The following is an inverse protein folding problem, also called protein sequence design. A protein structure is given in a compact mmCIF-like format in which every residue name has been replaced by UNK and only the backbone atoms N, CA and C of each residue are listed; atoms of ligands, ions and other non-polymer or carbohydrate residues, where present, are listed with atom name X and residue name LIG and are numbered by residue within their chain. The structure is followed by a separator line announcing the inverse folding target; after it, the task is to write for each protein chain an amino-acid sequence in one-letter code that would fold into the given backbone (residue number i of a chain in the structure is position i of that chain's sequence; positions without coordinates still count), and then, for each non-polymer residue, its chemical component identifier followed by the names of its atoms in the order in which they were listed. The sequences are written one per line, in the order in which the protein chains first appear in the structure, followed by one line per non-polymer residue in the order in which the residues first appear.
data_IF_579014566916
#
_entry.id   IF_579014566916
#
_cell.length_a   1.000
_cell.length_b   1.000
_cell.length_c   1.000
_cell.angle_alpha   90.00
_cell.angle_beta   90.00
_cell.angle_gamma   90.00
#
_symmetry.space_group_name_H-M   'P 1'
#
loop_
_entity.id
_entity.type
_entity.pdbx_description
1 polymer ?
#
# COMPACT_ATOMS: atom_id res chain seq x y z
N UNK A 1 12.96 -4.27 -9.62
CA UNK A 1 11.75 -4.80 -10.14
C UNK A 1 11.75 -6.04 -11.08
N UNK A 2 11.39 -7.07 -10.20
CA UNK A 2 11.54 -8.38 -10.79
C UNK A 2 12.97 -9.26 -11.47
N UNK A 3 13.28 -8.38 -12.68
CA UNK A 3 14.65 -8.43 -12.56
C UNK A 3 16.19 -8.66 -11.55
N UNK A 4 15.82 -8.03 -10.85
CA UNK A 4 16.35 -7.87 -9.54
C UNK A 4 15.92 -8.29 -8.26
N UNK A 5 14.87 -9.10 -8.45
CA UNK A 5 14.72 -9.71 -7.19
C UNK A 5 14.46 -11.09 -7.88
N UNK A 6 14.72 -11.64 -8.83
CA UNK A 6 14.73 -13.46 -9.77
C UNK A 6 15.37 -13.53 -10.61
N UNK A 7 16.22 -12.60 -11.13
CA UNK A 7 17.67 -12.69 -11.55
C UNK A 7 17.03 -12.96 -13.57
N UNK A 8 15.54 -13.09 -13.60
CA UNK A 8 15.31 -13.25 -14.75
C UNK A 8 15.21 -12.19 -15.99
N UNK A 9 15.30 -12.50 -17.21
CA UNK A 9 14.89 -11.79 -18.32
C UNK A 9 13.15 -11.25 -18.39
N UNK A 10 13.50 -10.08 -18.87
CA UNK A 10 11.86 -8.91 -18.48
C UNK A 10 10.73 -10.43 -19.43
N UNK A 11 11.06 -11.05 -20.71
CA UNK A 11 10.47 -11.98 -21.03
C UNK A 11 9.85 -12.99 -20.14
N UNK A 12 10.61 -13.63 -19.56
CA UNK A 12 10.61 -14.44 -18.92
C UNK A 12 9.28 -14.36 -17.61
N UNK A 13 10.20 -13.02 -17.18
CA UNK A 13 9.29 -12.58 -16.29
C UNK A 13 7.96 -12.16 -16.48
N UNK A 14 7.42 -11.77 -17.59
CA UNK A 14 6.46 -11.14 -17.96
C UNK A 14 5.46 -12.06 -18.40
N UNK A 15 6.23 -13.65 -19.35
CA UNK A 15 5.32 -14.53 -19.40
C UNK A 15 4.78 -15.01 -18.18
N UNK A 16 5.87 -15.52 -16.84
CA UNK A 16 5.45 -16.05 -15.56
C UNK A 16 4.81 -15.44 -15.03
N UNK A 17 4.52 -14.00 -15.01
CA UNK A 17 3.54 -13.22 -14.26
C UNK A 17 2.17 -12.74 -15.01
N UNK A 18 2.50 -13.06 -16.28
CA UNK A 18 1.11 -13.13 -17.10
C UNK A 18 1.03 -11.28 -17.59
N UNK A 19 1.94 -10.70 -17.76
CA UNK A 19 1.62 -9.73 -16.90
C UNK A 19 2.39 -8.77 -18.63
N UNK A 20 1.94 -8.09 -19.60
CA UNK A 20 2.10 -7.13 -20.38
C UNK A 20 3.16 -6.35 -19.79
N UNK A 21 4.34 -6.42 -20.59
CA UNK A 21 5.67 -5.60 -20.94
C UNK A 21 5.77 -4.23 -20.56
N UNK A 22 4.70 -3.57 -21.24
CA UNK A 22 4.34 -2.19 -21.01
C UNK A 22 3.96 -2.13 -19.69
N UNK A 23 3.15 -2.48 -18.84
CA UNK A 23 2.61 -2.70 -18.05
C UNK A 23 4.16 -3.31 -16.89
N UNK A 24 5.00 -3.91 -17.02
CA UNK A 24 6.27 -4.23 -16.43
C UNK A 24 7.63 -3.03 -16.41
N UNK A 25 7.23 -2.36 -17.81
CA UNK A 25 7.74 -0.86 -17.93
C UNK A 25 7.74 0.18 -16.94
N UNK A 26 6.19 0.18 -16.83
CA UNK A 26 5.19 1.23 -16.33
C UNK A 26 6.29 1.59 -15.14
N UNK A 27 6.71 2.83 -14.49
CA UNK A 27 7.45 2.64 -12.99
C UNK A 27 6.16 3.68 -12.37
N UNK A 28 5.78 3.07 -11.05
CA UNK A 28 4.60 3.63 -10.15
C UNK A 28 5.40 4.36 -10.29
N UNK A 29 3.92 5.56 -10.18
CA UNK A 29 4.66 7.11 -9.36
C UNK A 29 4.79 6.78 -8.01
N UNK A 30 6.11 7.92 -7.50
CA UNK A 30 6.37 7.70 -6.30
C UNK A 30 4.74 8.10 -5.25
N UNK A 31 5.10 7.38 -4.33
CA UNK A 31 4.10 7.79 -2.79
C UNK A 31 3.70 9.09 -2.41
N UNK A 32 3.85 9.99 -2.70
CA UNK A 32 3.28 11.46 -2.03
C UNK A 32 3.74 11.02 -0.23
N UNK A 33 4.69 12.04 0.21
CA UNK A 33 5.56 11.65 1.40
C UNK A 33 3.53 11.61 2.77
N UNK A 34 2.85 12.70 2.14
CA UNK A 34 1.60 12.84 2.66
C UNK A 34 1.04 11.48 3.09
N UNK A 35 0.85 10.69 1.71
CA UNK A 35 0.92 9.12 1.87
C UNK A 35 1.33 8.48 2.27
N UNK A 36 2.46 8.24 2.45
CA UNK A 36 3.29 7.63 3.18
C UNK A 36 3.11 7.63 4.78
N UNK A 37 3.18 8.72 5.43
CA UNK A 37 2.64 8.92 6.74
C UNK A 37 1.36 8.68 7.23
N UNK A 38 0.64 8.86 6.22
CA UNK A 38 -0.98 8.54 6.71
C UNK A 38 -0.93 6.60 6.63
N UNK A 39 -0.45 6.20 5.95
CA UNK A 39 0.05 4.75 5.54
C UNK A 39 0.32 4.15 7.03
N UNK A 40 1.48 4.77 7.65
CA UNK A 40 2.42 4.45 9.05
C UNK A 40 1.74 4.72 9.83
N UNK A 41 0.62 5.88 10.09
CA UNK A 41 -0.48 6.43 11.27
C UNK A 41 -1.69 5.52 10.75
N UNK A 42 -1.57 4.56 9.40
CA UNK A 42 -3.17 3.96 9.74
C UNK A 42 -2.54 2.31 10.06
N UNK A 43 -1.10 2.05 9.85
CA UNK A 43 -0.93 0.60 10.41
C UNK A 43 -0.54 0.53 12.31
N UNK A 44 -0.28 1.95 12.47
CA UNK A 44 0.07 1.79 14.33
C UNK A 44 -1.11 1.71 14.74
N UNK A 45 -2.41 2.19 13.96
CA UNK A 45 -3.63 2.58 14.73
C UNK A 45 -3.88 0.90 14.57
N UNK A 46 -3.79 0.47 13.26
CA UNK A 46 -4.16 -1.10 13.37
C UNK A 46 -3.96 -2.19 14.45
N UNK A 47 -2.16 -1.83 14.83
CA UNK A 47 -1.66 -2.38 16.04
C UNK A 47 -2.11 -1.98 17.01
N UNK A 48 -2.12 -0.67 17.43
CA UNK A 48 -2.64 -0.95 19.02
C UNK A 48 -4.63 -1.04 19.36
N UNK A 49 -4.76 -1.07 18.01
CA UNK A 49 -6.68 -1.16 18.06
C UNK A 49 -6.77 -2.72 17.49
N UNK A 50 -6.69 -3.73 17.12
CA UNK A 50 -6.83 -4.49 16.22
C UNK A 50 -8.21 -4.82 16.08
N UNK A 51 -9.37 -4.51 17.03
CA UNK A 51 -10.68 -4.52 16.60
C UNK A 51 -11.39 -3.47 15.85
N UNK A 52 -10.56 -2.58 15.82
CA UNK A 52 -11.21 -1.71 15.23
C UNK A 52 -11.01 -1.42 13.73
N UNK A 53 -12.30 -1.32 13.01
CA UNK A 53 -12.43 -1.83 11.76
C UNK A 53 -12.36 -0.31 11.01
N UNK A 54 -12.08 0.01 9.60
CA UNK A 54 -11.65 1.07 9.07
C UNK A 54 -12.58 2.08 9.40
N UNK A 55 -14.08 1.86 9.76
CA UNK A 55 -15.16 2.89 10.26
C UNK A 55 -14.46 3.96 11.18
N UNK A 56 -13.79 3.17 12.52
CA UNK A 56 -13.65 3.66 13.52
C UNK A 56 -11.73 4.57 13.18
N UNK A 57 -11.20 3.76 12.39
CA UNK A 57 -9.99 4.54 11.79
C UNK A 57 -10.40 5.99 10.72
N UNK A 58 -11.37 6.05 10.09
CA UNK A 58 -11.81 6.79 9.67
C UNK A 58 -12.03 8.43 10.65
N UNK A 59 -13.03 8.32 11.47
CA UNK A 59 -13.08 8.85 12.41
C UNK A 59 -12.09 9.30 12.96
N UNK A 60 -10.62 8.47 13.66
CA UNK A 60 -9.82 8.67 14.38
C UNK A 60 -9.00 9.62 13.36
N UNK A 61 -8.89 9.57 12.08
CA UNK A 61 -7.85 10.14 11.09
C UNK A 61 -8.14 11.17 10.98
N UNK A 62 -9.78 11.67 10.97
CA UNK A 62 -10.18 12.95 11.10
C UNK A 62 -10.14 13.80 11.86
N UNK A 63 -10.36 13.01 13.53
CA UNK A 63 -9.91 13.92 14.63
C UNK A 63 -8.22 14.17 14.70
N UNK A 64 -7.66 13.47 14.00
CA UNK A 64 -6.20 13.55 13.92
C UNK A 64 -5.61 14.43 13.33
N UNK A 65 -6.67 15.34 12.04
CA UNK A 65 -6.41 16.64 11.24
C UNK A 65 -5.64 15.98 9.83
N UNK A 66 -5.90 14.91 9.84
CA UNK A 66 -5.93 14.21 8.33
C UNK A 66 -6.82 14.24 7.38
N UNK A 67 -6.63 15.18 6.25
CA UNK A 67 -7.57 15.34 5.40
C UNK A 67 -7.83 14.17 4.05
N UNK A 68 -8.01 12.74 4.49
CA UNK A 68 -8.02 11.96 4.05
C UNK A 68 -9.37 11.38 4.01
N UNK A 69 -10.18 11.34 2.92
CA UNK A 69 -11.29 10.97 2.80
C UNK A 69 -11.76 9.41 3.02
N UNK A 70 -12.71 9.32 3.69
CA UNK A 70 -13.24 7.73 4.08
C UNK A 70 -13.12 6.78 3.05
N UNK A 71 -13.27 6.88 1.72
CA UNK A 71 -12.50 6.13 0.24
C UNK A 71 -11.25 6.10 0.25
N UNK A 72 -10.40 6.78 1.03
CA UNK A 72 -9.00 6.72 0.58
C UNK A 72 -8.46 5.87 2.13
N UNK A 73 -9.54 5.49 2.85
CA UNK A 73 -8.58 4.76 4.28
C UNK A 73 -9.42 3.39 3.68
N UNK A 74 -9.81 3.10 3.26
CA UNK A 74 -11.09 2.57 2.76
C UNK A 74 -10.16 1.67 1.84
N UNK A 75 -9.93 1.97 0.66
CA UNK A 75 -8.99 1.35 -0.12
C UNK A 75 -7.65 0.87 -0.02
N UNK A 76 -6.93 1.48 1.37
CA UNK A 76 -5.76 1.00 2.13
C UNK A 76 -5.62 0.17 2.70
N UNK A 77 -7.05 -0.31 3.18
CA UNK A 77 -7.51 -1.41 4.33
C UNK A 77 -6.26 -1.21 5.68
N UNK A 78 -6.89 -2.00 6.54
CA UNK A 78 -6.14 -1.77 8.09
C UNK A 78 -5.30 -2.76 8.03
N UNK A 79 -4.93 -4.08 6.60
CA UNK A 79 -3.84 -4.82 6.87
C UNK A 79 -2.51 -4.27 7.18
N UNK A 80 -1.82 -5.14 8.22
CA UNK A 80 -0.75 -4.99 8.57
C UNK A 80 -0.09 -5.30 7.94
N UNK A 81 0.65 -4.77 7.45
CA UNK A 81 1.81 -5.36 6.46
C UNK A 81 2.49 -6.34 7.15
N UNK A 82 2.37 -7.76 6.83
CA UNK A 82 3.34 -8.21 6.96
C UNK A 82 4.47 -8.01 6.32
N UNK A 83 5.36 -7.62 7.00
CA UNK A 83 6.58 -7.45 6.15
C UNK A 83 7.39 -8.61 5.31
N UNK A 84 6.94 -8.90 4.20
CA UNK A 84 8.03 -9.81 3.75
C UNK A 84 9.53 -9.27 3.26
N UNK A 85 9.85 -9.63 4.15
CA UNK A 85 11.18 -10.14 4.67
C UNK A 85 11.58 -10.99 3.44
#
# INVERSE_FOLDING_TARGET
MLRERFGVSERRACTVVGLHRSTMRLTPAPIATEEAELRAWLRRFSTDRPRWGWRRAAKMARKAGWKANNKRIRRRGLTPSVGHA
#
